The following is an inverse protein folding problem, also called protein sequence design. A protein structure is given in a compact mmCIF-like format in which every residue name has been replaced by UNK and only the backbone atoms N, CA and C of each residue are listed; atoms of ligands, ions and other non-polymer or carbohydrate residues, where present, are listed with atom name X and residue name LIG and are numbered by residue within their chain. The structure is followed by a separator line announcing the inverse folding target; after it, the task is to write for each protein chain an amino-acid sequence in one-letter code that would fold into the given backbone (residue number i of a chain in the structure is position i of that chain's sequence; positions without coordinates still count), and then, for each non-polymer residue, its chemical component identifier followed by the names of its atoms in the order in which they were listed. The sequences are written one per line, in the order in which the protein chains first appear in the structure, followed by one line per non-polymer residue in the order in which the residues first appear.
data_IF_092512820436
#
_entry.id   IF_092512820436
#
_cell.length_a   1.000
_cell.length_b   1.000
_cell.length_c   1.000
_cell.angle_alpha   90.00
_cell.angle_beta   90.00
_cell.angle_gamma   90.00
#
_symmetry.space_group_name_H-M   'P 1'
#
loop_
_entity.id
_entity.type
_entity.pdbx_description
1 polymer ?
#
# COMPACT_ATOMS: atom_id res chain seq x y z
N UNK A 1 15.50 36.31 -7.91
CA UNK A 1 15.55 35.15 -7.85
C UNK A 1 13.67 34.49 -6.96
N UNK A 2 13.24 33.97 -7.70
CA UNK A 2 12.08 33.64 -7.33
C UNK A 2 12.06 31.98 -6.15
N UNK A 3 11.72 32.52 -4.83
CA UNK A 3 11.73 31.31 -3.88
C UNK A 3 11.20 30.01 -4.42
N UNK A 4 11.89 28.99 -4.10
CA UNK A 4 11.88 27.78 -4.47
C UNK A 4 9.86 27.29 -3.63
N UNK A 5 9.10 26.74 -4.36
CA UNK A 5 7.62 26.33 -3.81
C UNK A 5 8.44 25.54 -2.87
N UNK A 6 7.47 25.60 -1.80
CA UNK A 6 7.91 24.89 -0.39
C UNK A 6 6.56 23.80 -0.70
N UNK A 7 6.49 22.23 -0.30
CA UNK A 7 5.91 21.26 -0.35
C UNK A 7 6.17 20.59 0.82
N UNK A 8 5.32 20.46 1.69
CA UNK A 8 5.06 19.52 2.73
C UNK A 8 4.97 17.89 2.55
N UNK A 9 6.09 17.39 2.78
CA UNK A 9 5.85 15.93 2.26
C UNK A 9 6.31 14.96 3.22
N UNK A 10 5.29 14.17 3.38
CA UNK A 10 5.72 12.71 3.73
C UNK A 10 5.60 11.24 3.27
N UNK A 11 7.00 10.96 3.37
CA UNK A 11 7.70 10.09 2.42
C UNK A 11 8.73 9.00 3.42
N UNK A 12 8.19 7.61 3.62
CA UNK A 12 9.58 7.09 4.43
C UNK A 12 10.70 6.87 4.27
N UNK A 13 11.74 6.85 4.77
CA UNK A 13 13.48 6.61 4.46
C UNK A 13 13.05 5.61 3.63
N UNK A 14 13.78 5.65 2.74
CA UNK A 14 14.25 4.44 2.07
C UNK A 14 15.06 4.72 0.79
N UNK A 15 15.69 3.98 -0.63
CA UNK A 15 16.70 4.05 -1.43
C UNK A 15 16.64 5.65 -2.10
N UNK A 16 14.74 5.31 -2.33
CA UNK A 16 14.00 6.56 -2.64
C UNK A 16 14.62 7.98 -2.15
N UNK A 17 14.15 8.05 -1.21
CA UNK A 17 14.16 8.86 -0.28
C UNK A 17 15.01 9.86 0.57
N UNK A 18 15.98 8.78 0.37
CA UNK A 18 17.41 9.34 0.95
C UNK A 18 18.37 10.47 -0.14
N UNK A 19 18.37 10.15 -1.21
CA UNK A 19 18.87 11.54 -2.09
C UNK A 19 18.78 12.86 -1.71
N UNK A 20 16.70 12.80 -1.49
CA UNK A 20 16.32 14.24 -1.71
C UNK A 20 16.25 14.66 -0.24
N UNK A 21 16.32 14.05 1.00
CA UNK A 21 15.97 14.29 2.68
C UNK A 21 17.73 14.74 2.50
N UNK A 22 18.42 13.82 1.84
CA UNK A 22 20.20 14.89 2.65
C UNK A 22 20.03 15.57 1.33
N UNK A 23 19.71 16.20 0.48
CA UNK A 23 19.86 17.54 -0.36
C UNK A 23 20.74 16.98 -1.44
N UNK A 24 21.12 15.80 -1.96
CA UNK A 24 21.92 15.94 -3.03
C UNK A 24 21.17 15.69 -4.38
N UNK A 25 19.82 15.65 -4.17
CA UNK A 25 19.14 15.79 -5.56
C UNK A 25 18.24 16.96 -5.09
N UNK A 26 18.24 18.36 -5.62
CA UNK A 26 17.16 19.19 -5.31
C UNK A 26 16.91 20.04 -6.81
N UNK A 27 15.99 21.27 -6.72
CA UNK A 27 15.46 21.73 -7.74
C UNK A 27 15.74 23.22 -7.18
N UNK A 28 15.80 24.30 -7.63
CA UNK A 28 15.94 25.89 -7.62
C UNK A 28 14.34 26.01 -7.64
N UNK A 29 13.28 25.04 -8.11
CA UNK A 29 11.66 25.22 -8.16
C UNK A 29 11.23 24.99 -7.32
N UNK A 30 11.23 24.16 -6.39
CA UNK A 30 11.06 22.71 -5.33
C UNK A 30 11.95 22.61 -4.17
N UNK A 31 11.25 22.80 -2.89
CA UNK A 31 12.09 22.22 -1.53
C UNK A 31 10.81 21.05 -1.51
N UNK A 32 11.48 19.76 -1.18
CA UNK A 32 10.41 19.04 -0.34
C UNK A 32 10.77 19.16 1.27
N UNK A 33 9.69 19.27 2.60
CA UNK A 33 9.98 19.88 3.68
C UNK A 33 9.41 18.50 4.35
N UNK A 34 10.48 17.58 4.60
CA UNK A 34 10.02 16.34 4.81
C UNK A 34 9.36 16.59 6.38
N UNK A 35 7.89 16.06 6.40
CA UNK A 35 7.35 15.52 7.79
C UNK A 35 7.63 14.59 8.25
N UNK A 36 8.82 14.49 9.46
CA UNK A 36 8.64 13.01 10.28
C UNK A 36 7.09 12.54 10.60
N UNK A 37 6.56 11.40 10.02
CA UNK A 37 5.80 10.64 10.92
C UNK A 37 6.62 8.85 10.97
N UNK A 38 6.13 8.73 11.88
CA UNK A 38 6.63 7.18 12.50
C UNK A 38 5.71 6.57 13.37
N UNK A 39 5.25 5.65 12.87
CA UNK A 39 4.98 4.69 11.59
C UNK A 39 4.30 5.80 10.72
N UNK A 40 4.63 5.89 9.18
CA UNK A 40 4.49 6.43 8.30
C UNK A 40 2.32 6.38 8.04
N UNK A 41 2.19 5.38 8.36
CA UNK A 41 0.69 4.90 7.74
C UNK A 41 -0.44 5.32 8.90
N UNK A 42 0.42 6.58 10.23
CA UNK A 42 0.00 7.55 10.81
C UNK A 42 -0.56 8.71 10.01
N UNK A 43 -0.08 9.17 8.31
CA UNK A 43 -0.37 9.92 7.80
C UNK A 43 -1.26 9.72 6.67
N UNK A 44 -2.00 8.43 6.75
CA UNK A 44 -2.66 8.07 5.84
C UNK A 44 -3.95 7.95 6.12
N UNK A 45 -4.86 8.41 6.91
CA UNK A 45 -5.92 9.48 7.29
C UNK A 45 -6.05 10.88 7.51
N UNK A 46 -5.04 11.45 7.96
CA UNK A 46 -4.86 12.83 7.94
C UNK A 46 -4.85 13.67 6.24
N UNK A 47 -4.45 12.72 5.63
CA UNK A 47 -4.00 13.09 4.16
C UNK A 47 -5.26 12.92 3.52
N UNK A 48 -5.68 12.05 3.65
CA UNK A 48 -7.12 11.48 2.59
C UNK A 48 -8.47 12.34 3.25
N UNK A 49 -8.52 12.68 4.69
CA UNK A 49 -9.49 13.40 5.33
C UNK A 49 -9.20 14.73 5.15
N UNK A 50 -7.96 15.16 5.17
CA UNK A 50 -7.90 16.42 5.64
C UNK A 50 -6.57 17.63 4.56
N UNK A 51 -6.72 16.44 3.54
CA UNK A 51 -5.14 17.20 2.91
C UNK A 51 -4.12 17.77 3.52
N UNK A 52 -3.54 16.94 4.63
CA UNK A 52 -2.85 17.40 5.51
C UNK A 52 -1.15 17.85 5.10
N UNK A 53 -1.47 16.83 3.95
CA UNK A 53 0.24 17.65 3.22
C UNK A 53 0.44 17.63 2.04
N UNK A 54 0.97 18.27 1.07
CA UNK A 54 0.83 18.57 -0.12
C UNK A 54 1.45 16.94 -0.93
N UNK A 55 2.42 16.63 -0.71
CA UNK A 55 2.56 15.30 -0.97
C UNK A 55 3.15 14.43 0.33
N UNK A 56 2.21 12.86 0.11
CA UNK A 56 2.36 11.85 0.52
C UNK A 56 2.39 10.13 0.07
N UNK A 57 3.35 9.23 0.92
CA UNK A 57 3.18 8.35 1.09
C UNK A 57 1.84 8.05 1.10
N UNK A 58 1.07 6.81 0.22
CA UNK A 58 -0.33 6.61 0.66
C UNK A 58 -0.51 4.87 0.23
N UNK A 59 -1.03 4.00 1.18
CA UNK A 59 -1.91 2.25 0.83
C UNK A 59 -2.35 2.54 -0.41
N UNK A 60 -1.85 1.66 -1.70
CA UNK A 60 -2.81 1.67 -2.67
C UNK A 60 -4.27 1.26 -2.18
N UNK A 61 -4.60 0.37 -1.55
CA UNK A 61 -6.05 0.45 -1.19
C UNK A 61 -6.82 1.34 -0.86
N UNK A 62 -5.89 2.46 0.34
CA UNK A 62 -6.33 3.80 0.99
C UNK A 62 -6.46 5.00 -0.93
N UNK A 63 -5.61 4.64 -1.32
CA UNK A 63 -5.53 5.73 -2.71
C UNK A 63 -6.63 5.14 -3.16
N UNK A 64 -6.86 3.98 -3.55
CA UNK A 64 -8.37 3.63 -4.63
C UNK A 64 -9.52 3.76 -3.99
N UNK A 65 -9.53 3.57 -2.58
CA UNK A 65 -10.42 4.00 -2.10
C UNK A 65 -10.89 5.63 -2.03
N UNK A 66 -10.05 6.67 -1.82
CA UNK A 66 -9.94 7.92 -1.33
C UNK A 66 -10.46 8.37 -2.86
N UNK A 67 -9.95 7.57 -4.38
CA UNK A 67 -11.15 7.86 -5.50
C UNK A 67 -12.00 8.08 -5.29
N UNK A 68 -12.25 6.45 -5.07
CA UNK A 68 -13.74 6.00 -5.51
C UNK A 68 -14.99 6.63 -4.58
N UNK A 69 -14.23 7.47 -3.38
CA UNK A 69 -15.21 7.76 -2.68
C UNK A 69 -15.17 9.48 -2.53
N UNK A 70 -14.48 10.18 -3.74
CA UNK A 70 -14.27 11.33 -3.99
C UNK A 70 -13.20 12.16 -2.96
N UNK A 71 -12.40 11.41 -2.59
CA UNK A 71 -11.55 11.58 -1.51
C UNK A 71 -10.62 12.89 -2.54
N UNK A 72 -9.72 14.08 -1.69
CA UNK A 72 -9.19 14.94 -2.64
C UNK A 72 -7.92 14.61 -2.47
N UNK A 73 -7.18 13.98 -3.23
CA UNK A 73 -6.01 13.19 -3.85
C UNK A 73 -5.84 13.60 -5.22
N UNK A 74 -4.82 12.90 -5.53
CA UNK A 74 -4.29 12.54 -7.13
C UNK A 74 -3.55 11.91 -6.80
N UNK A 75 -3.70 10.79 -7.60
CA UNK A 75 -2.36 9.49 -7.22
C UNK A 75 -1.64 9.93 -8.74
N UNK A 76 0.12 10.09 -8.41
CA UNK A 76 0.83 9.97 -8.83
C UNK A 76 1.45 8.15 -9.90
N UNK A 77 1.96 8.70 -10.47
CA UNK A 77 2.02 7.37 -11.00
C UNK A 77 3.46 7.14 -10.88
N UNK A 78 3.72 6.87 -9.34
CA UNK A 78 4.61 6.33 -8.74
C UNK A 78 4.67 5.43 -7.64
N UNK A 79 5.43 4.24 -7.38
CA UNK A 79 5.11 3.19 -6.60
C UNK A 79 6.48 3.20 -6.00
N UNK A 80 6.17 3.73 -4.39
CA UNK A 80 7.44 4.55 -3.13
C UNK A 80 7.57 2.94 -2.32
N UNK A 81 7.43 2.12 -2.60
CA UNK A 81 7.03 1.13 -1.83
C UNK A 81 6.10 -0.53 -2.11
N UNK A 82 6.81 -1.68 -2.71
CA UNK A 82 6.38 -2.76 -3.02
C UNK A 82 7.19 -3.97 -2.22
N UNK A 83 6.69 -5.01 -1.97
CA UNK A 83 7.08 -6.33 -1.17
C UNK A 83 6.37 -7.37 -1.67
N UNK A 84 6.95 -8.32 -1.27
CA UNK A 84 6.11 -9.98 -1.17
C UNK A 84 5.16 -9.85 -0.03
N UNK A 85 4.06 -10.89 0.04
CA UNK A 85 3.20 -10.39 0.85
C UNK A 85 2.25 -12.00 1.83
N UNK A 86 3.24 -13.10 0.73
CA UNK A 86 2.39 -14.41 1.44
C UNK A 86 3.14 -14.82 2.95
N UNK A 87 4.15 -14.15 3.11
CA UNK A 87 5.20 -14.45 4.16
C UNK A 87 4.22 -13.50 5.52
N UNK A 88 2.94 -12.79 4.98
CA UNK A 88 2.88 -12.13 6.18
C UNK A 88 1.48 -12.55 6.95
N UNK A 89 1.15 -13.94 6.41
CA UNK A 89 -0.04 -14.62 7.31
C UNK A 89 1.05 -15.67 8.31
N UNK A 90 0.79 -15.47 9.62
CA UNK A 90 0.97 -16.03 10.58
C UNK A 90 0.28 -17.26 11.58
N UNK A 91 1.08 -18.01 11.95
CA UNK A 91 0.69 -18.45 12.95
C UNK A 91 1.26 -18.45 14.07
N UNK A 92 1.10 -19.15 15.67
CA UNK A 92 1.73 -19.32 16.70
C UNK A 92 2.10 -20.91 16.97
N UNK A 93 3.72 -21.43 16.90
CA UNK A 93 3.86 -22.71 16.58
C UNK A 93 3.34 -24.04 17.90
N UNK A 94 3.17 -23.09 19.02
CA UNK A 94 2.61 -24.04 19.86
C UNK A 94 1.16 -24.16 20.15
N UNK A 95 0.75 -23.61 18.91
CA UNK A 95 -1.21 -24.00 19.31
C UNK A 95 -1.00 -24.46 17.51
N UNK A 96 -0.51 -25.08 17.07
CA UNK A 96 -0.55 -25.80 15.62
C UNK A 96 -0.17 -24.37 14.35
N UNK A 97 0.10 -24.64 13.13
CA UNK A 97 0.41 -24.06 12.49
C UNK A 97 -1.11 -24.57 11.49
N UNK A 98 -1.52 -23.96 11.17
CA UNK A 98 -3.07 -24.71 10.22
C UNK A 98 -2.57 -24.67 8.61
N UNK A 99 -2.79 -25.78 7.79
CA UNK A 99 -2.79 -25.95 6.89
C UNK A 99 -3.95 -25.01 6.18
N UNK A 100 -3.18 -24.16 4.82
CA UNK A 100 -4.29 -23.24 4.32
C UNK A 100 -5.44 -23.77 3.99
N UNK A 101 -5.97 -24.74 3.59
CA UNK A 101 -7.08 -25.68 3.42
C UNK A 101 -7.53 -25.75 3.99
N UNK A 102 -7.44 -25.59 5.73
CA UNK A 102 -7.96 -25.76 7.17
C UNK A 102 -8.39 -23.98 7.20
N UNK A 103 -7.98 -22.84 6.60
CA UNK A 103 -8.02 -21.59 7.02
C UNK A 103 -9.62 -21.39 6.69
N UNK A 104 -10.32 -22.12 6.30
CA UNK A 104 -11.95 -21.68 6.07
C UNK A 104 -12.73 -21.91 7.27
N UNK A 105 -13.63 -21.04 7.77
CA UNK A 105 -13.98 -20.60 9.21
C UNK A 105 -13.21 -20.56 10.14
N UNK A 106 -11.53 -20.22 10.14
CA UNK A 106 -10.96 -19.73 11.14
C UNK A 106 -10.83 -18.47 11.63
N UNK A 107 -10.43 -18.19 12.33
CA UNK A 107 -10.34 -16.39 12.85
C UNK A 107 -8.69 -15.80 12.39
N UNK A 108 -8.97 -15.23 11.64
CA UNK A 108 -7.63 -14.12 10.78
C UNK A 108 -8.27 -12.73 11.58
N UNK A 109 -6.69 -12.55 12.14
CA UNK A 109 -6.69 -11.07 12.73
C UNK A 109 -5.90 -10.02 11.72
N UNK A 110 -6.16 -9.36 11.61
CA UNK A 110 -5.22 -8.21 10.55
C UNK A 110 -5.90 -6.05 10.70
N UNK A 111 -4.96 -5.96 11.40
CA UNK A 111 -5.07 -4.55 12.13
C UNK A 111 -6.24 -3.62 11.17
N UNK A 112 -6.31 -3.62 10.27
CA UNK A 112 -7.83 -3.01 9.82
C UNK A 112 -7.97 -4.01 8.02
N UNK A 113 -9.46 -4.08 8.06
CA UNK A 113 -10.24 -4.98 7.19
C UNK A 113 -9.35 -4.15 5.54
N UNK A 114 -8.98 -2.85 5.27
CA UNK A 114 -8.35 -2.07 4.70
C UNK A 114 -6.72 -2.22 4.17
N UNK A 115 -6.06 -3.09 5.18
CA UNK A 115 -4.88 -2.46 4.90
C UNK A 115 -4.37 -3.46 3.91
N UNK A 116 -3.36 -2.67 3.02
CA UNK A 116 -3.04 -3.35 1.71
C UNK A 116 -2.06 -4.74 2.12
N UNK A 117 -1.86 -4.80 2.90
CA UNK A 117 -1.06 -6.07 3.19
C UNK A 117 -2.16 -7.12 3.11
N UNK A 118 -3.37 -7.04 3.79
CA UNK A 118 -4.22 -8.01 3.90
C UNK A 118 -4.98 -8.23 2.76
N UNK A 119 -5.50 -6.73 1.90
CA UNK A 119 -5.71 -7.25 0.97
C UNK A 119 -5.04 -8.12 -0.49
N UNK A 120 -3.50 -8.14 -0.62
CA UNK A 120 -2.64 -9.14 -1.30
C UNK A 120 -2.59 -10.58 -0.35
N UNK A 121 -2.64 -10.95 1.01
CA UNK A 121 -2.78 -12.05 1.44
C UNK A 121 -3.92 -12.48 1.00
N UNK A 122 -5.33 -12.14 1.29
CA UNK A 122 -6.36 -12.74 0.63
C UNK A 122 -6.54 -12.99 -1.33
N UNK A 123 -6.00 -11.97 -1.69
CA UNK A 123 -5.74 -12.16 -3.12
C UNK A 123 -4.98 -13.33 -3.47
N UNK A 124 -3.61 -13.67 -2.80
CA UNK A 124 -2.69 -14.74 -2.83
C UNK A 124 -3.72 -16.52 -2.92
N UNK A 125 -4.45 -15.81 -1.05
CA UNK A 125 -4.79 -17.09 -0.39
C UNK A 125 -6.24 -17.86 -1.55
N UNK A 126 -6.76 -16.55 -2.52
CA UNK A 126 -7.56 -16.85 -3.23
C UNK A 126 -6.96 -17.56 -4.86
N UNK A 127 -6.17 -16.69 -5.10
CA UNK A 127 -5.94 -17.48 -6.60
C UNK A 127 -5.06 -18.69 -6.33
N UNK A 128 -4.24 -19.04 -5.20
CA UNK A 128 -3.09 -20.28 -5.13
C UNK A 128 -4.29 -21.38 -4.99
N UNK A 129 -4.84 -21.09 -3.65
CA UNK A 129 -5.74 -22.41 -3.09
C UNK A 129 -7.39 -22.08 -3.37
N UNK A 130 -7.72 -21.18 -4.26
CA UNK A 130 -9.20 -21.10 -4.50
C UNK A 130 -9.99 -20.85 -2.94
N UNK A 131 -9.16 -20.04 -1.97
CA UNK A 131 -9.98 -19.73 -0.85
C UNK A 131 -10.71 -18.30 -0.78
N UNK A 132 -12.11 -18.77 -0.64
CA UNK A 132 -12.82 -16.98 -0.91
C UNK A 132 -12.53 -16.15 0.37
N UNK A 133 -12.59 -15.03 0.14
CA UNK A 133 -12.35 -14.03 1.34
C UNK A 133 -13.67 -14.28 2.69
N UNK A 134 -14.32 -14.12 2.10
CA UNK A 134 -15.99 -14.29 3.00
C UNK A 134 -15.84 -15.76 3.72
N UNK A 135 -15.43 -16.95 3.05
CA UNK A 135 -14.96 -18.49 3.96
C UNK A 135 -14.31 -18.08 5.48
N UNK A 136 -13.48 -17.27 5.65
CA UNK A 136 -12.70 -16.66 6.56
C UNK A 136 -13.45 -15.51 7.38
N UNK A 137 -13.38 -16.09 9.04
CA UNK A 137 -13.46 -15.14 10.01
C UNK A 137 -12.65 -14.09 10.26
N UNK A 138 -12.80 -12.90 9.82
CA UNK A 138 -11.84 -11.95 9.78
C UNK A 138 -12.16 -10.83 10.84
N UNK A 139 -10.81 -10.70 11.89
CA UNK A 139 -10.69 -9.90 13.21
C UNK A 139 -10.30 -8.99 12.67
N UNK A 140 -10.81 -7.27 12.98
CA UNK A 140 -9.93 -6.02 12.75
C UNK A 140 -10.04 -5.23 13.81
N UNK A 141 -9.18 -4.34 14.49
CA UNK A 141 -9.44 -3.65 15.43
C UNK A 141 -9.25 -1.68 14.71
N UNK A 142 -8.72 -1.65 13.86
CA UNK A 142 -8.45 -0.48 13.40
C UNK A 142 -9.66 0.21 12.51
N UNK A 143 -10.36 1.35 12.10
CA UNK A 143 -11.08 1.58 11.21
C UNK A 143 -10.07 1.80 9.60
N UNK A 144 -11.19 2.12 9.06
CA UNK A 144 -10.46 2.30 7.71
C UNK A 144 -10.32 3.48 7.54
N UNK A 145 -8.99 4.17 6.46
CA UNK A 145 -8.41 5.55 6.53
C UNK A 145 -9.86 6.29 6.15
N UNK A 146 -10.14 5.95 5.12
CA UNK A 146 -11.59 6.80 3.99
C UNK A 146 -12.85 6.49 5.12
N UNK A 147 -13.22 7.35 5.32
CA UNK A 147 -14.71 7.24 6.53
C UNK A 147 -15.49 6.93 6.11
N UNK A 148 -16.14 7.17 4.44
CA UNK A 148 -17.65 6.25 3.90
C UNK A 148 -17.11 5.29 3.97
N UNK A 149 -15.97 4.27 4.02
CA UNK A 149 -15.56 2.85 3.37
C UNK A 149 -16.76 2.48 5.20
N UNK A 150 -17.36 0.93 4.83
CA UNK A 150 -17.30 0.27 5.66
C UNK A 150 -16.84 -1.22 5.01
N UNK A 151 -16.63 -1.99 6.34
CA UNK A 151 -15.99 -3.51 5.92
C UNK A 151 -17.33 -4.28 5.81
N UNK A 152 -17.13 -5.03 5.34
CA UNK A 152 -18.04 -6.58 4.85
C UNK A 152 -19.05 -7.38 6.01
N UNK A 153 -20.00 -7.21 5.68
CA UNK A 153 -20.93 -8.21 7.22
C UNK A 153 -19.93 -9.10 7.53
N UNK A 154 -18.88 -9.83 7.61
CA UNK A 154 -18.07 -11.53 7.40
C UNK A 154 -17.21 -10.50 8.41
N UNK A 155 -16.64 -9.50 8.60
CA UNK A 155 -15.76 -8.84 9.18
C UNK A 155 -15.86 -8.53 10.88
N UNK A 156 -15.50 -9.21 11.63
CA UNK A 156 -15.83 -8.59 12.97
C UNK A 156 -14.76 -7.75 13.56
N UNK A 157 -15.14 -6.52 14.41
CA UNK A 157 -14.87 -5.23 14.50
C UNK A 157 -14.45 -5.39 16.00
N UNK A 158 -13.27 -5.48 16.68
CA UNK A 158 -12.99 -5.82 18.37
C UNK A 158 -12.35 -4.64 18.74
N UNK A 159 -13.34 -4.57 20.10
CA UNK A 159 -12.77 -2.98 20.50
C UNK A 159 -11.33 -3.60 21.72
N UNK A 160 -10.39 -4.16 21.13
CA UNK A 160 -9.43 -4.87 21.74
C UNK A 160 -7.90 -3.97 21.90
N UNK A 161 -7.63 -3.75 22.92
CA UNK A 161 -5.93 -3.30 23.23
C UNK A 161 -5.12 -3.95 22.93
N UNK A 162 -5.47 -5.72 22.61
CA UNK A 162 -4.59 -6.34 22.53
C UNK A 162 -3.46 -6.14 21.05
N UNK A 163 -2.30 -6.47 20.93
CA UNK A 163 -1.77 -6.73 19.95
C UNK A 163 -2.63 -7.92 19.30
N UNK A 164 -2.23 -8.31 17.75
CA UNK A 164 -2.29 -9.61 17.18
C UNK A 164 -1.01 -10.66 17.72
N UNK A 165 -0.06 -10.28 17.90
CA UNK A 165 0.71 -11.46 18.76
C UNK A 165 0.25 -12.34 19.87
N UNK A 166 0.00 -11.14 20.67
CA UNK A 166 -0.65 -11.28 22.10
C UNK A 166 -2.17 -12.44 21.63
N UNK A 167 -2.93 -11.95 20.83
CA UNK A 167 -4.05 -12.99 20.80
C UNK A 167 -3.77 -14.20 19.95
N UNK A 168 -2.71 -14.03 19.32
CA UNK A 168 -2.18 -15.64 18.68
C UNK A 168 -1.77 -16.41 19.37
N UNK A 169 -1.11 -16.08 20.85
CA UNK A 169 -0.35 -16.31 21.53
C UNK A 169 -1.53 -17.37 22.66
N UNK A 170 -2.84 -16.20 22.91
CA UNK A 170 -3.78 -16.52 23.96
C UNK A 170 -5.16 -17.60 23.03
N UNK A 171 -4.71 -17.70 21.92
CA UNK A 171 -5.62 -18.62 20.96
C UNK A 171 -6.97 -17.90 20.16
N UNK A 172 -7.22 -16.95 20.88
CA UNK A 172 -8.01 -15.68 20.16
C UNK A 172 -8.43 -16.28 18.98
N UNK A 173 -7.19 -15.73 18.25
CA UNK A 173 -7.31 -15.98 16.79
C UNK A 173 -5.87 -16.84 16.27
N UNK A 174 -6.83 -17.72 14.98
CA UNK A 174 -5.87 -18.75 14.56
C UNK A 174 -4.62 -18.74 13.83
N UNK A 175 -4.65 -17.54 13.12
CA UNK A 175 -3.59 -16.88 12.55
C UNK A 175 -3.88 -15.31 12.57
N UNK A 176 -2.31 -14.40 11.74
CA UNK A 176 -2.79 -13.10 12.07
C UNK A 176 -1.81 -12.62 10.44
N UNK A 177 -2.25 -11.65 10.23
CA UNK A 177 -1.75 -10.49 8.83
C UNK A 177 -1.08 -9.52 9.20
N UNK A 178 0.57 -9.60 9.22
CA UNK A 178 1.27 -8.58 10.11
C UNK A 178 2.12 -7.94 9.08
N UNK A 179 2.52 -6.69 8.23
CA UNK A 179 3.05 -6.01 7.63
C UNK A 179 4.56 -5.68 8.36
N UNK A 180 4.81 -4.56 8.27
CA UNK A 180 6.49 -4.55 8.72
C UNK A 180 6.96 -4.71 10.18
N UNK A 181 5.38 -5.32 10.96
CA UNK A 181 5.61 -5.30 12.25
C UNK A 181 5.43 -6.84 12.59
N UNK A 182 5.94 -7.91 11.58
CA UNK A 182 6.92 -9.13 12.10
C UNK A 182 7.33 -8.97 13.25
N UNK A 183 7.00 -10.44 14.22
CA UNK A 183 7.81 -10.84 15.20
C UNK A 183 9.00 -11.35 14.73
N UNK A 184 10.22 -10.69 15.81
CA UNK A 184 11.17 -11.47 15.55
C UNK A 184 11.52 -13.00 16.69
N UNK A 185 11.48 -14.01 15.59
CA UNK A 185 11.82 -15.21 16.53
C UNK A 185 11.31 -16.28 16.25
N UNK A 186 11.50 -17.66 16.88
CA UNK A 186 10.91 -18.62 16.36
C UNK A 186 9.59 -18.77 16.88
N UNK A 187 8.84 -18.16 17.61
CA UNK A 187 7.67 -18.21 18.00
C UNK A 187 6.51 -18.48 16.92
N UNK A 188 6.55 -17.53 16.34
CA UNK A 188 5.48 -17.65 15.12
C UNK A 188 5.78 -18.30 13.69
N UNK A 189 5.26 -18.91 12.81
CA UNK A 189 5.52 -19.41 11.81
C UNK A 189 4.87 -18.92 10.66
N UNK A 190 5.17 -18.88 9.51
CA UNK A 190 4.37 -18.44 7.92
C UNK A 190 3.14 -19.72 7.87
N UNK A 191 2.01 -19.37 7.56
CA UNK A 191 1.06 -20.55 7.52
C UNK A 191 1.31 -20.66 6.30
N UNK A 192 1.56 -20.07 4.76
CA UNK A 192 1.67 -20.03 3.32
C UNK A 192 3.04 -21.04 3.42
N UNK A 193 2.97 -22.38 2.83
CA UNK A 193 4.38 -23.15 2.85
C UNK A 193 5.11 -22.26 1.53
N UNK A 194 6.13 -22.15 1.66
CA UNK A 194 7.62 -21.79 0.30
C UNK A 194 6.80 -20.61 0.00
N UNK A 195 6.33 -19.42 1.44
CA UNK A 195 5.91 -18.02 0.99
C UNK A 195 6.96 -17.52 -0.48
N UNK A 196 8.51 -17.30 -0.04
CA UNK A 196 9.22 -16.73 -1.13
C UNK A 196 9.63 -17.20 -2.23
N UNK A 197 9.55 -18.87 -2.77
CA UNK A 197 9.38 -18.91 -3.71
C UNK A 197 8.19 -19.04 -4.44
N UNK A 198 7.15 -19.26 -3.83
CA UNK A 198 5.45 -18.72 -4.40
C UNK A 198 5.67 -17.08 -5.15
N UNK A 199 6.31 -16.62 -4.27
CA UNK A 199 6.29 -15.21 -4.26
C UNK A 199 7.09 -14.56 -5.47
N UNK A 200 8.42 -15.13 -5.91
CA UNK A 200 8.86 -15.14 -6.95
C UNK A 200 8.36 -15.49 -8.14
N UNK A 201 7.81 -17.02 -8.07
CA UNK A 201 6.90 -17.73 -9.02
C UNK A 201 5.99 -17.03 -9.63
N UNK A 202 5.24 -16.43 -8.60
CA UNK A 202 4.34 -14.76 -8.72
C UNK A 202 4.73 -13.84 -10.23
N UNK A 203 5.77 -13.19 -9.06
CA UNK A 203 6.34 -12.20 -9.94
C UNK A 203 7.04 -12.36 -11.31
N UNK A 204 7.46 -13.51 -11.23
CA UNK A 204 8.04 -14.12 -12.88
C UNK A 204 6.61 -13.88 -13.54
N UNK A 205 5.57 -14.26 -13.43
CA UNK A 205 4.26 -14.34 -14.46
C UNK A 205 3.64 -13.32 -14.28
N UNK A 206 3.54 -11.96 -13.29
CA UNK A 206 2.76 -11.05 -13.13
C UNK A 206 3.65 -10.23 -13.63
N UNK A 207 5.16 -10.06 -13.86
CA UNK A 207 5.99 -9.02 -13.89
C UNK A 207 5.77 -7.64 -12.95
N UNK A 208 5.03 -7.90 -12.25
CA UNK A 208 5.32 -7.13 -10.64
C UNK A 208 5.33 -7.37 -9.84
N UNK A 209 5.90 -6.41 -8.80
CA UNK A 209 5.78 -6.91 -6.86
C UNK A 209 4.42 -6.45 -7.01
N UNK A 210 4.02 -6.87 -5.52
CA UNK A 210 2.78 -6.43 -4.61
C UNK A 210 3.18 -5.13 -4.47
N UNK A 211 2.08 -4.27 -4.89
CA UNK A 211 2.37 -2.74 -4.91
C UNK A 211 1.21 -2.42 -3.42
N UNK A 212 2.82 -2.03 -2.08
CA UNK A 212 1.87 -1.31 -1.26
C UNK A 212 1.34 -0.06 -0.91
N UNK A 213 2.76 1.09 -1.45
CA UNK A 213 2.24 2.43 -1.40
C UNK A 213 2.52 3.32 -2.68
N UNK A 214 1.74 3.79 -2.73
CA UNK A 214 1.88 5.12 -3.80
C UNK A 214 2.45 6.81 -3.46
N UNK A 215 2.69 7.32 -4.28
CA UNK A 215 2.99 8.57 -4.07
C UNK A 215 1.59 9.44 -4.36
N UNK A 216 0.92 10.20 -3.43
CA UNK A 216 -0.02 11.33 -3.89
C UNK A 216 0.06 12.62 -3.59
N UNK A 217 -0.21 13.19 -4.29
CA UNK A 217 -0.76 15.22 -4.53
C UNK A 217 -1.74 14.89 -3.79
N UNK A 218 -2.03 16.05 -2.88
CA UNK A 218 -3.12 16.77 -2.43
C UNK A 218 -4.07 17.55 -3.55
N UNK A 219 -5.17 17.51 -3.57
CA UNK A 219 -6.04 18.16 -4.54
C UNK A 219 -5.47 19.76 -4.78
N UNK A 220 -5.72 20.27 -3.87
CA UNK A 220 -5.41 21.45 -3.04
C UNK A 220 -3.67 22.17 -3.99
N UNK A 221 -2.75 21.10 -4.09
CA UNK A 221 -1.27 21.60 -4.31
C UNK A 221 -1.77 21.17 -6.14
N UNK A 222 -2.09 20.06 -6.32
CA UNK A 222 -2.54 20.08 -7.48
C UNK A 222 -2.94 21.01 -8.54
N UNK A 223 -4.15 22.25 -8.24
CA UNK A 223 -4.92 22.95 -8.52
C UNK A 223 -4.18 24.54 -8.60
N UNK A 224 -3.62 24.20 -7.42
CA UNK A 224 -2.90 25.89 -7.23
C UNK A 224 -1.57 26.07 -7.48
N UNK A 225 -0.21 24.76 -7.67
CA UNK A 225 0.65 24.70 -8.16
C UNK A 225 0.69 23.64 -9.03
N UNK A 226 0.29 23.20 -10.02
CA UNK A 226 0.49 22.01 -10.91
C UNK A 226 2.17 21.63 -10.59
N UNK A 227 3.27 22.96 -11.74
CA UNK A 227 4.34 23.40 -11.81
C UNK A 227 5.62 22.86 -10.78
N UNK A 228 4.95 23.17 -8.99
CA UNK A 228 5.54 22.55 -8.31
C UNK A 228 5.39 20.45 -8.10
N UNK A 229 4.37 19.76 -8.40
CA UNK A 229 3.65 18.68 -8.15
C UNK A 229 4.70 18.07 -9.44
N UNK A 230 4.65 18.72 -10.59
CA UNK A 230 5.52 18.31 -11.69
C UNK A 230 6.64 18.20 -11.61
N UNK A 231 7.74 19.27 -10.85
CA UNK A 231 9.36 19.31 -10.55
C UNK A 231 8.62 18.50 -9.25
N UNK A 232 7.96 18.22 -8.34
CA UNK A 232 8.63 17.26 -7.13
C UNK A 232 8.65 15.84 -8.02
N UNK A 233 7.68 15.29 -8.82
CA UNK A 233 7.68 14.33 -9.31
C UNK A 233 8.86 14.04 -10.53
N UNK A 234 9.86 14.82 -10.99
CA UNK A 234 10.76 14.54 -11.49
C UNK A 234 12.14 14.30 -10.70
N UNK A 235 12.05 14.86 -9.55
CA UNK A 235 13.13 14.98 -8.36
C UNK A 235 12.92 13.15 -7.95
N UNK A 236 11.42 13.01 -8.00
CA UNK A 236 11.30 11.64 -7.40
C UNK A 236 11.55 10.49 -8.74
N UNK A 237 12.12 11.31 -9.95
CA UNK A 237 12.07 10.26 -10.94
C UNK A 237 13.70 9.57 -11.19
N UNK A 238 13.87 11.05 -10.84
CA UNK A 238 15.80 11.01 -11.00
C UNK A 238 16.44 10.43 -9.63
N UNK A 239 15.46 10.64 -8.21
CA UNK A 239 16.16 9.93 -7.44
C UNK A 239 16.00 8.17 -7.42
N UNK A 240 14.78 7.56 -8.21
CA UNK A 240 14.61 6.36 -8.94
C UNK A 240 16.03 6.29 -9.74
N UNK A 241 16.40 6.60 -10.61
CA UNK A 241 17.46 6.62 -11.64
C UNK A 241 18.73 5.99 -11.06
N UNK A 242 19.12 6.83 -9.73
CA UNK A 242 20.01 6.25 -9.03
C UNK A 242 20.06 5.07 -8.40
N UNK A 243 18.81 4.76 -8.31
CA UNK A 243 18.84 3.09 -7.65
C UNK A 243 18.07 1.94 -7.91
N UNK A 244 17.91 2.34 -9.46
CA UNK A 244 17.32 1.82 -10.47
C UNK A 244 17.74 -0.05 -10.06
N UNK A 245 16.90 -0.75 -10.71
CA UNK A 245 17.22 -2.34 -10.67
C UNK A 245 17.51 -2.55 -11.43
N UNK A 246 17.67 -3.57 -12.12
CA UNK A 246 17.74 -4.53 -13.57
C UNK A 246 16.32 -5.02 -13.67
N UNK A 247 16.12 -5.12 -15.04
CA UNK A 247 14.39 -5.04 -15.74
C UNK A 247 13.92 -6.99 -15.24
N UNK A 248 15.08 -7.98 -14.79
CA UNK A 248 15.01 -9.09 -14.50
C UNK A 248 15.04 -9.12 -13.06
N UNK A 249 14.73 -8.16 -11.93
CA UNK A 249 14.33 -8.48 -10.78
C UNK A 249 13.38 -7.64 -10.44
N UNK A 250 12.99 -8.07 -9.26
CA UNK A 250 11.82 -7.50 -8.55
C UNK A 250 12.19 -6.09 -7.91
N UNK A 251 11.13 -5.19 -8.51
CA UNK A 251 11.77 -3.77 -8.35
C UNK A 251 10.52 -3.36 -7.04
N UNK A 252 10.91 -2.66 -6.03
CA UNK A 252 9.88 -1.99 -5.15
C UNK A 252 9.30 -0.81 -5.61
N UNK A 253 10.23 -0.39 -6.47
CA UNK A 253 9.66 1.04 -6.73
C UNK A 253 9.33 1.16 -8.47
N UNK A 254 8.18 1.58 -8.99
CA UNK A 254 8.12 1.16 -10.10
C UNK A 254 7.62 3.17 -10.27
N UNK A 255 7.86 3.32 -11.78
CA UNK A 255 7.79 4.84 -12.69
C UNK A 255 6.85 4.70 -13.79
N UNK A 256 5.94 5.91 -14.01
CA UNK A 256 5.24 5.75 -15.49
C UNK A 256 3.80 5.70 -15.23
N UNK A 257 3.19 5.89 -16.01
CA UNK A 257 1.79 5.38 -16.02
C UNK A 257 1.83 3.94 -17.00
N UNK A 258 2.52 3.69 -18.18
CA UNK A 258 2.52 2.46 -18.61
C UNK A 258 2.77 1.14 -18.17
N UNK A 259 3.72 1.38 -16.94
CA UNK A 259 4.38 0.53 -16.25
C UNK A 259 3.18 0.40 -15.17
N UNK A 260 2.23 0.57 -14.64
CA UNK A 260 1.32 0.67 -13.57
C UNK A 260 0.19 0.59 -14.28
N UNK A 261 -0.40 0.58 -15.52
CA UNK A 261 -1.58 0.19 -15.93
C UNK A 261 -2.38 -0.98 -15.59
N UNK A 262 -1.30 -2.42 -16.27
CA UNK A 262 -1.67 -3.42 -15.37
C UNK A 262 -1.81 -3.72 -14.30
N UNK A 263 -0.94 -3.31 -13.58
CA UNK A 263 -0.54 -3.72 -11.87
C UNK A 263 -1.81 -3.38 -10.82
N UNK A 264 -2.44 -1.79 -11.01
CA UNK A 264 -3.57 -1.30 -10.74
C UNK A 264 -5.12 -1.68 -11.07
N UNK A 265 -4.88 -2.00 -12.56
CA UNK A 265 -6.19 -3.24 -13.31
C UNK A 265 -6.10 -4.27 -12.04
N UNK A 266 -5.50 -5.00 -11.75
CA UNK A 266 -5.26 -6.19 -11.41
C UNK A 266 -5.61 -5.89 -9.51
N UNK A 267 -4.70 -4.81 -8.97
CA UNK A 267 -5.14 -4.47 -7.89
C UNK A 267 -6.48 -4.13 -7.52
N UNK A 268 -7.66 -3.37 -8.58
CA UNK A 268 -8.46 -2.88 -8.36
C UNK A 268 -9.68 -4.23 -8.21
N UNK A 269 -9.63 -4.93 -9.46
CA UNK A 269 -10.45 -6.55 -9.78
C UNK A 269 -10.09 -7.63 -8.14
N UNK A 270 -9.11 -7.53 -7.38
CA UNK A 270 -8.71 -7.79 -5.98
C UNK A 270 -9.75 -6.98 -5.41
N UNK A 271 -9.43 -5.99 -4.74
CA UNK A 271 -10.19 -4.98 -4.01
C UNK A 271 -11.70 -5.30 -4.31
N UNK A 272 -12.30 -4.82 -5.46
CA UNK A 272 -13.30 -5.38 -5.72
C UNK A 272 -14.25 -7.13 -5.34
N UNK A 273 -13.28 -8.18 -5.73
CA UNK A 273 -13.78 -9.50 -5.38
C UNK A 273 -13.47 -9.33 -3.53
N UNK A 274 -12.85 -8.96 -2.58
CA UNK A 274 -12.97 -8.74 -1.66
C UNK A 274 -13.69 -7.60 -0.71
N UNK A 275 -14.52 -6.75 -1.50
CA UNK A 275 -15.30 -5.76 -1.27
C UNK A 275 -14.49 -4.51 -0.35
N UNK A 276 -13.47 -4.52 -0.96
CA UNK A 276 -12.45 -3.26 -0.34
C UNK A 276 -13.28 -1.69 -1.33
N UNK A 277 -13.95 -1.94 -2.41
CA UNK A 277 -14.46 -0.94 -3.06
C UNK A 277 -15.88 -1.14 -3.17
N UNK A 278 -16.73 0.92 -3.25
CA UNK A 278 -18.01 0.67 -3.44
C UNK A 278 -18.61 0.15 -4.92
N UNK A 279 -17.71 0.51 -6.09
CA UNK A 279 -17.53 0.25 -7.78
C UNK A 279 -16.64 -0.07 -7.84
N UNK A 280 -16.65 -0.80 -9.36
CA UNK A 280 -15.01 -0.81 -10.28
C UNK A 280 -14.69 0.64 -10.39
N UNK A 281 -13.71 1.10 -10.57
CA UNK A 281 -12.30 2.29 -10.48
C UNK A 281 -12.28 1.78 -12.30
N UNK A 282 -12.29 2.89 -13.09
CA UNK A 282 -11.44 3.30 -14.49
C UNK A 282 -10.08 4.07 -14.61
N UNK A 283 -9.10 3.23 -15.33
CA UNK A 283 -8.12 3.63 -15.19
C UNK A 283 -7.90 5.32 -15.31
N UNK A 284 -8.71 5.78 -16.03
CA UNK A 284 -8.99 7.21 -16.59
C UNK A 284 -9.48 8.01 -15.38
N UNK A 285 -9.98 7.52 -14.36
CA UNK A 285 -10.31 7.99 -12.93
C UNK A 285 -9.02 7.93 -11.86
N UNK A 286 -8.24 6.85 -12.15
CA UNK A 286 -7.52 6.57 -11.21
C UNK A 286 -6.02 7.49 -11.73
N UNK A 287 -6.06 7.53 -12.50
CA UNK A 287 -4.70 8.35 -13.24
C UNK A 287 -5.00 9.75 -13.95
N UNK A 288 -6.05 9.80 -14.67
CA UNK A 288 -6.85 11.10 -15.31
C UNK A 288 -6.23 12.62 -14.92
N UNK A 289 -6.38 12.80 -13.56
CA UNK A 289 -6.28 13.88 -13.10
C UNK A 289 -4.75 14.04 -12.93
N UNK A 290 -2.95 13.17 -13.26
CA UNK A 290 -2.19 13.02 -13.18
C UNK A 290 -1.78 13.16 -14.36
N UNK A 291 -2.30 12.39 -15.26
CA UNK A 291 -2.14 12.67 -17.04
C UNK A 291 -2.36 13.63 -17.20
N UNK A 292 -3.54 14.85 -17.23
CA UNK A 292 -3.55 16.24 -16.86
C UNK A 292 -2.83 17.08 -16.41
N UNK A 293 -2.05 16.77 -15.45
CA UNK A 293 -1.05 17.59 -14.62
C UNK A 293 0.20 17.30 -15.06
N UNK A 294 0.62 16.06 -15.44
CA UNK A 294 2.19 15.65 -15.77
C UNK A 294 2.32 15.87 -16.95
N UNK A 295 0.95 16.05 -17.92
CA UNK A 295 0.70 15.83 -19.22
C UNK A 295 2.61 16.17 -20.08
N UNK A 296 2.95 15.16 -20.82
CA UNK A 296 4.05 15.40 -21.71
C UNK A 296 5.58 15.25 -20.87
N UNK A 297 5.64 14.88 -19.32
CA UNK A 297 6.66 14.02 -18.91
C UNK A 297 6.83 12.73 -18.99
N UNK A 298 8.22 12.28 -19.60
CA UNK A 298 8.53 11.40 -19.52
C UNK A 298 8.11 10.39 -18.72
N UNK A 299 7.17 9.18 -19.25
CA UNK A 299 6.79 7.58 -18.30
C UNK A 299 8.13 7.34 -17.67
#
# INVERSE_FOLDING_TARGET
MIEPAILRTVLATSPLSTPLEQGIITSPRVRLDFVEVAPVHDAFAPMVRQQAYDLCELAIVTCLQAIAYDRPIVMLPVVVASRFQRGCLISHRARGVPAVADLAGKRIGVRAYTQTTGMWVRAHLAEDYGLSTESIHWVTRDPAHVEQYRDPPFVEHLASLKSLPDMLREGEIDAAILGNDLPKGEEFAPVIPAAATKDLEWWRQHRFMPINHMMVASRDVSRRDPGAVQEAYRLLAHAHGLSAVPEDEPSPVVFGFAALREPVLWIIDACMEQGLLPRRLGLDEVFGPAEDMLGGLPD
#
